data_IF_412784524488
#
_entry.id   IF_412784524488
#
_cell.length_a   1.000
_cell.length_b   1.000
_cell.length_c   1.000
_cell.angle_alpha   90.00
_cell.angle_beta   90.00
_cell.angle_gamma   90.00
#
_symmetry.space_group_name_H-M   'P 1'
#
loop_
_entity.id
_entity.type
_entity.pdbx_description
1 polymer ?
#
# COMPACT_ATOMS: atom_id res chain seq x y z
N UNK A 1 -9.27 -49.24 -3.48
CA UNK A 1 -9.72 -47.80 -2.96
C UNK A 1 -8.26 -47.00 -3.31
N UNK A 2 -7.58 -46.56 -4.11
CA UNK A 2 -6.80 -45.29 -4.64
C UNK A 2 -7.45 -45.06 -3.91
N UNK A 3 -6.75 -43.61 -2.89
CA UNK A 3 -7.23 -42.50 -3.00
C UNK A 3 -6.43 -41.47 -3.85
N UNK A 4 -7.11 -40.72 -4.78
CA UNK A 4 -6.42 -39.69 -5.81
C UNK A 4 -5.70 -39.08 -4.77
N UNK A 5 -4.27 -38.44 -4.69
CA UNK A 5 -3.85 -37.24 -4.16
C UNK A 5 -4.71 -36.13 -4.93
N UNK A 6 -5.57 -35.70 -4.36
CA UNK A 6 -5.42 -34.01 -4.41
C UNK A 6 -4.79 -33.32 -5.20
N UNK A 7 -6.04 -32.39 -5.75
CA UNK A 7 -6.15 -31.37 -6.63
C UNK A 7 -5.71 -30.23 -5.78
N UNK A 8 -4.26 -30.06 -5.79
CA UNK A 8 -3.80 -28.69 -4.99
C UNK A 8 -3.52 -27.78 -6.21
N UNK A 9 -4.42 -27.23 -6.59
CA UNK A 9 -4.67 -25.90 -7.25
C UNK A 9 -4.48 -24.72 -6.40
N UNK A 10 -3.60 -24.72 -6.26
CA UNK A 10 -2.78 -23.19 -5.72
C UNK A 10 -1.84 -22.67 -6.39
N UNK A 11 -0.95 -22.60 -7.30
CA UNK A 11 0.11 -21.66 -7.51
C UNK A 11 -0.24 -20.35 -7.12
N UNK A 12 0.24 -20.06 -5.83
CA UNK A 12 0.19 -18.96 -4.48
C UNK A 12 1.70 -18.60 -4.55
N UNK A 13 2.18 -17.84 -5.88
CA UNK A 13 3.35 -17.14 -6.05
C UNK A 13 3.65 -16.38 -4.94
N UNK A 14 4.28 -16.91 -3.52
CA UNK A 14 4.31 -15.42 -2.88
C UNK A 14 4.38 -14.51 -3.04
N UNK A 15 3.44 -13.37 -2.93
CA UNK A 15 3.59 -12.27 -3.61
C UNK A 15 5.07 -11.18 -3.07
N UNK A 16 5.81 -10.41 -4.54
CA UNK A 16 6.98 -10.48 -4.41
C UNK A 16 7.19 -9.39 -3.11
N UNK A 17 8.34 -9.48 -2.12
CA UNK A 17 8.86 -8.28 -1.40
C UNK A 17 8.45 -7.11 -1.81
N UNK A 18 8.45 -6.68 -2.98
CA UNK A 18 8.30 -5.23 -3.94
C UNK A 18 6.72 -5.40 -3.76
N UNK A 19 5.79 -6.52 -4.32
CA UNK A 19 4.23 -6.47 -4.04
C UNK A 19 4.12 -6.01 -2.52
N UNK A 20 4.69 -6.31 -1.63
CA UNK A 20 4.08 -6.27 -0.43
C UNK A 20 4.30 -4.84 0.24
N UNK A 21 5.51 -4.33 -0.55
CA UNK A 21 6.07 -3.20 -0.02
C UNK A 21 5.53 -1.89 -1.03
N UNK A 22 4.72 -2.00 -1.84
CA UNK A 22 3.98 -0.92 -2.92
C UNK A 22 2.41 -1.23 -2.30
N UNK A 23 2.38 -2.39 -1.68
CA UNK A 23 0.80 -2.37 -0.91
C UNK A 23 0.43 -1.47 0.01
N UNK A 24 1.97 -2.13 1.35
CA UNK A 24 2.01 -0.73 2.46
C UNK A 24 1.87 0.38 2.14
N UNK A 25 2.71 0.72 1.23
CA UNK A 25 3.13 2.11 0.87
C UNK A 25 1.76 2.52 -0.07
N UNK A 26 0.81 2.25 -0.47
CA UNK A 26 -0.21 2.69 -1.15
C UNK A 26 -1.20 2.56 0.29
N UNK A 27 -1.67 1.71 0.58
CA UNK A 27 -2.21 1.87 1.77
C UNK A 27 -1.99 3.04 2.95
N UNK A 28 -0.95 3.17 3.35
CA UNK A 28 -0.49 4.14 4.15
C UNK A 28 -0.60 5.41 3.16
N UNK A 29 -0.17 5.69 1.92
CA UNK A 29 -0.55 6.93 1.47
C UNK A 29 -1.92 7.14 1.03
N UNK A 30 -2.70 5.67 0.52
CA UNK A 30 -4.17 6.45 0.50
C UNK A 30 -4.59 6.78 2.14
N UNK A 31 -4.61 6.30 3.23
CA UNK A 31 -5.24 6.96 4.20
C UNK A 31 -4.74 7.90 4.62
N UNK A 32 -3.71 8.29 4.51
CA UNK A 32 -3.24 9.94 4.88
C UNK A 32 -4.06 10.83 3.87
N UNK A 33 -4.16 10.74 2.36
CA UNK A 33 -4.35 11.25 1.26
C UNK A 33 -5.89 11.71 1.32
N UNK A 34 -6.41 10.41 1.69
CA UNK A 34 -8.31 10.64 1.98
C UNK A 34 -8.45 11.51 3.25
N UNK A 35 -7.60 10.99 4.52
CA UNK A 35 -8.08 11.96 5.39
C UNK A 35 -7.80 13.58 5.38
N UNK A 36 -6.59 13.72 4.55
CA UNK A 36 -6.01 15.18 4.28
C UNK A 36 -6.95 15.89 3.20
N UNK A 37 -7.57 14.75 2.28
CA UNK A 37 -8.53 15.26 0.72
C UNK A 37 -9.65 15.57 1.51
N UNK A 38 -10.42 14.56 2.41
CA UNK A 38 -11.48 15.30 3.46
C UNK A 38 -11.89 16.71 4.10
N UNK A 39 -10.68 16.57 5.00
CA UNK A 39 -10.56 17.44 5.07
C UNK A 39 -10.65 19.04 4.26
N UNK A 40 -9.18 19.20 3.63
CA UNK A 40 -9.56 19.75 2.68
C UNK A 40 -10.86 20.60 2.04
N UNK A 41 -11.43 18.93 0.95
CA UNK A 41 -12.32 19.40 0.90
C UNK A 41 -13.73 20.09 1.38
N UNK A 42 -13.82 19.74 2.50
CA UNK A 42 -15.15 20.07 3.81
C UNK A 42 -14.34 21.77 4.14
N UNK A 43 -13.30 22.00 4.12
CA UNK A 43 -13.10 23.30 5.00
C UNK A 43 -12.53 24.50 4.23
N UNK A 44 -12.15 23.67 2.71
CA UNK A 44 -11.00 25.07 1.78
C UNK A 44 -12.39 25.11 0.59
N UNK A 45 -12.79 23.93 0.30
CA UNK A 45 -13.55 23.71 -1.17
C UNK A 45 -15.22 23.38 -1.26
N UNK A 46 -15.16 23.29 0.43
CA UNK A 46 -17.25 22.95 0.55
C UNK A 46 -17.77 21.91 -0.37
N UNK A 47 -16.64 21.15 -1.19
CA UNK A 47 -16.67 19.94 -2.34
C UNK A 47 -15.98 19.02 -1.88
N UNK A 48 -16.74 18.04 -1.23
CA UNK A 48 -16.52 16.64 -0.95
C UNK A 48 -15.58 16.00 -2.47
N UNK A 49 -16.12 16.15 -3.46
CA UNK A 49 -15.44 15.17 -4.36
C UNK A 49 -14.18 15.91 -5.01
N UNK A 50 -13.68 17.47 -4.78
CA UNK A 50 -12.59 17.84 -5.37
C UNK A 50 -11.30 17.31 -3.94
N UNK A 51 -11.76 17.76 -3.17
CA UNK A 51 -11.28 17.21 -1.77
C UNK A 51 -10.65 15.75 -2.04
N UNK A 52 -11.57 14.52 -2.28
CA UNK A 52 -11.04 13.14 -2.58
C UNK A 52 -10.64 13.40 -3.77
N UNK A 53 -10.50 14.10 -4.83
CA UNK A 53 -9.83 13.51 -6.17
C UNK A 53 -8.32 13.91 -5.37
N UNK A 54 -8.33 15.26 -4.95
CA UNK A 54 -7.17 15.93 -5.01
C UNK A 54 -6.57 15.31 -3.36
N UNK A 55 -7.26 14.63 -3.43
CA UNK A 55 -6.85 13.68 -1.10
C UNK A 55 -6.15 11.91 -2.23
N UNK A 56 -7.12 11.69 -2.92
CA UNK A 56 -6.70 10.03 -3.52
C UNK A 56 -5.30 10.43 -4.24
N UNK A 57 -5.30 11.44 -5.73
CA UNK A 57 -4.28 11.99 -6.58
C UNK A 57 -3.07 11.81 -5.69
N UNK A 58 -3.16 12.39 -4.56
CA UNK A 58 -1.94 12.72 -3.93
C UNK A 58 -1.67 11.54 -2.85
N UNK A 59 -2.74 10.86 -2.34
CA UNK A 59 -2.04 9.66 -1.52
C UNK A 59 -1.65 8.71 -2.05
N UNK A 60 -2.03 8.35 -3.61
CA UNK A 60 -1.83 7.13 -4.22
C UNK A 60 -0.19 7.80 -4.83
N UNK A 61 -0.07 9.20 -5.83
CA UNK A 61 1.24 9.63 -5.75
C UNK A 61 2.76 9.31 -4.26
N UNK A 62 2.75 9.54 -3.51
CA UNK A 62 2.81 9.33 -1.83
C UNK A 62 3.20 7.70 -2.07
N UNK A 63 2.10 7.30 -1.73
CA UNK A 63 1.92 6.16 -1.62
C UNK A 63 2.56 4.81 -2.66
N UNK A 64 2.39 5.12 -3.71
CA UNK A 64 3.25 4.50 -5.16
C UNK A 64 4.58 4.56 -5.21
N UNK A 65 4.86 5.92 -4.42
CA UNK A 65 6.63 6.70 -4.67
C UNK A 65 7.10 5.47 -3.51
N UNK A 66 6.52 6.10 -2.29
CA UNK A 66 7.21 5.90 -1.35
C UNK A 66 7.27 3.29 -1.56
N UNK A 67 6.47 3.02 -1.91
CA UNK A 67 6.11 1.14 -2.36
C UNK A 67 7.68 1.21 -3.28
N UNK A 68 7.80 2.13 -3.99
CA UNK A 68 8.80 2.10 -5.70
C UNK A 68 10.42 2.68 -5.08
N UNK A 69 10.12 3.79 -4.47
CA UNK A 69 11.21 4.33 -3.89
C UNK A 69 11.87 4.17 -3.03
N UNK A 70 11.54 2.84 -1.98
CA UNK A 70 12.41 2.06 -0.86
C UNK A 70 13.52 1.47 -1.50
N UNK A 71 14.03 1.63 -3.28
CA UNK A 71 15.08 1.41 -3.11
C UNK A 71 16.37 2.03 -2.87
N UNK A 72 16.23 3.44 -1.95
CA UNK A 72 16.75 4.62 -1.93
C UNK A 72 17.04 4.51 -0.38
N UNK A 73 15.75 4.23 0.68
CA UNK A 73 15.53 4.59 1.73
C UNK A 73 15.28 3.44 3.01
N UNK A 74 15.61 2.47 3.05
CA UNK A 74 15.25 1.79 3.47
C UNK A 74 16.61 0.03 3.71
N UNK A 75 18.05 0.69 3.84
CA UNK A 75 18.91 -0.25 4.64
C UNK A 75 18.76 0.37 6.02
N UNK A 76 18.82 -0.88 6.83
CA UNK A 76 18.83 -0.05 8.50
C UNK A 76 17.56 0.27 9.21
N UNK A 77 16.55 -1.27 9.30
CA UNK A 77 16.07 -1.37 10.85
C UNK A 77 15.31 -2.83 10.68
N UNK A 78 16.45 -3.50 11.37
CA UNK A 78 16.00 -4.21 12.34
C UNK A 78 15.61 -5.90 11.77
N UNK A 79 16.64 -6.58 11.46
CA UNK A 79 16.89 -8.30 11.95
C UNK A 79 17.92 -8.25 12.84
N UNK A 80 17.67 -8.03 14.32
CA UNK A 80 18.39 -8.92 15.03
C UNK A 80 18.28 -10.26 14.88
N UNK A 81 19.09 -10.96 15.03
CA UNK A 81 19.17 -12.34 15.35
C UNK A 81 18.42 -12.77 17.29
N UNK A 82 17.56 -12.88 17.50
CA UNK A 82 17.39 -13.18 18.57
C UNK A 82 17.76 -14.56 18.73
N UNK A 83 18.90 -14.71 19.39
CA UNK A 83 18.89 -16.41 19.89
C UNK A 83 18.09 -17.04 20.80
#
# INVERSE_FOLDING_TARGET
MERDPEHDGETGGTPSPADKRLASGLSLGLSIGTAVGLVLGLTVFDNIGLGLALGLGLGTAIGAGAGLGGRRAGEDRGDGPTQ
#
